data_IF_693132568450
#
_entry.id   IF_693132568450
#
_cell.length_a   1.000
_cell.length_b   1.000
_cell.length_c   1.000
_cell.angle_alpha   90.00
_cell.angle_beta   90.00
_cell.angle_gamma   90.00
#
_symmetry.space_group_name_H-M   'P 1'
#
loop_
_entity.id
_entity.type
_entity.pdbx_description
1 polymer ?
#
# COMPACT_ATOMS: atom_id res chain seq x y z
N UNK A 1 10.73 -26.46 -30.17
CA UNK A 1 10.98 -26.05 -29.34
C UNK A 1 9.97 -25.51 -28.79
N UNK A 2 10.52 -25.29 -28.90
CA UNK A 2 9.73 -25.01 -28.18
C UNK A 2 8.98 -23.88 -27.73
N UNK A 3 7.94 -24.07 -27.98
CA UNK A 3 7.04 -22.89 -27.13
C UNK A 3 7.49 -22.97 -25.69
N UNK A 4 7.54 -24.08 -24.75
CA UNK A 4 8.44 -23.96 -23.82
C UNK A 4 9.13 -22.68 -23.11
N UNK A 5 9.70 -22.73 -23.99
CA UNK A 5 11.23 -22.31 -24.07
C UNK A 5 10.86 -20.97 -24.21
N UNK A 6 10.00 -20.35 -25.25
CA UNK A 6 9.45 -19.12 -25.59
C UNK A 6 8.82 -18.36 -23.67
N UNK A 7 7.85 -19.53 -23.25
CA UNK A 7 7.10 -19.16 -22.50
C UNK A 7 8.47 -18.37 -21.18
N UNK A 8 9.19 -19.26 -21.22
CA UNK A 8 10.25 -18.88 -20.30
C UNK A 8 10.60 -17.81 -20.50
N UNK A 9 11.35 -17.60 -21.58
CA UNK A 9 12.00 -16.08 -21.53
C UNK A 9 11.20 -14.81 -21.61
N UNK A 10 11.78 -14.35 -20.50
CA UNK A 10 11.40 -13.28 -20.52
C UNK A 10 12.24 -11.80 -21.00
N UNK A 11 11.37 -11.33 -21.93
CA UNK A 11 11.87 -9.97 -22.52
C UNK A 11 11.98 -8.54 -21.73
N UNK A 12 13.09 -8.29 -21.52
CA UNK A 12 12.94 -7.28 -20.08
C UNK A 12 12.98 -6.00 -21.03
N UNK A 13 13.44 -5.72 -21.81
CA UNK A 13 13.11 -4.42 -22.78
C UNK A 13 11.51 -4.89 -22.91
N UNK A 14 11.06 -5.31 -23.22
CA UNK A 14 9.65 -5.20 -23.45
C UNK A 14 8.59 -5.23 -21.89
N UNK A 15 9.29 -5.74 -21.37
CA UNK A 15 8.48 -5.40 -19.62
C UNK A 15 8.72 -3.98 -19.45
N UNK A 16 9.69 -3.45 -19.85
CA UNK A 16 9.77 -1.92 -19.50
C UNK A 16 8.95 -1.03 -20.29
N UNK A 17 8.97 -1.13 -20.89
CA UNK A 17 7.74 -0.38 -22.22
C UNK A 17 6.39 -0.58 -21.65
N UNK A 18 5.79 -1.99 -21.17
CA UNK A 18 4.60 -2.19 -20.65
C UNK A 18 4.83 -1.22 -19.22
N UNK A 19 5.65 -1.65 -18.67
CA UNK A 19 5.48 -1.05 -17.11
C UNK A 19 5.53 0.59 -17.43
N UNK A 20 5.88 1.34 -18.15
CA UNK A 20 6.12 2.32 -18.78
C UNK A 20 4.81 3.16 -19.08
N UNK A 21 4.35 2.49 -19.99
CA UNK A 21 2.70 2.29 -20.44
C UNK A 21 1.67 2.47 -19.22
N UNK A 22 1.74 1.36 -18.72
CA UNK A 22 0.98 1.03 -17.37
C UNK A 22 0.97 2.40 -16.38
N UNK A 23 2.43 2.95 -16.24
CA UNK A 23 2.80 4.38 -15.04
C UNK A 23 2.41 5.05 -15.56
N UNK A 24 1.79 5.36 -17.06
CA UNK A 24 1.38 6.50 -17.39
C UNK A 24 -0.30 6.24 -17.48
N UNK A 25 -0.68 5.64 -17.90
CA UNK A 25 -2.37 5.45 -17.36
C UNK A 25 -2.86 5.49 -15.91
N UNK A 26 -1.48 5.12 -14.85
CA UNK A 26 -2.15 4.68 -13.42
C UNK A 26 -2.34 6.46 -13.17
N UNK A 27 -1.00 6.96 -13.57
CA UNK A 27 -1.27 8.45 -13.66
C UNK A 27 -1.78 9.42 -13.61
N UNK A 28 -2.38 9.31 -13.89
CA UNK A 28 -4.26 9.68 -15.04
C UNK A 28 -5.11 9.37 -13.90
N UNK A 29 -4.78 8.57 -13.12
CA UNK A 29 -6.25 8.34 -11.32
C UNK A 29 -5.38 9.01 -10.47
N UNK A 30 -4.07 8.19 -10.55
CA UNK A 30 -3.99 8.27 -9.11
C UNK A 30 -2.89 9.58 -8.66
N UNK A 31 -2.34 10.16 -9.61
CA UNK A 31 -1.55 11.10 -9.91
C UNK A 31 -0.17 10.88 -9.53
N UNK A 32 0.50 11.73 -8.84
CA UNK A 32 1.84 11.43 -7.77
C UNK A 32 1.65 11.02 -6.86
N UNK A 33 0.67 9.80 -6.34
CA UNK A 33 0.56 9.42 -4.93
C UNK A 33 2.02 8.66 -4.45
N UNK A 34 2.83 8.10 -5.28
CA UNK A 34 4.23 7.39 -4.89
C UNK A 34 4.67 8.69 -4.36
N UNK A 35 4.91 9.81 -4.83
CA UNK A 35 5.76 11.00 -4.16
C UNK A 35 4.95 11.50 -2.43
N UNK A 36 4.24 11.67 -2.66
CA UNK A 36 3.35 12.16 -1.88
C UNK A 36 3.23 11.20 -0.75
N UNK A 37 3.53 10.02 -0.74
CA UNK A 37 3.18 9.18 0.06
C UNK A 37 4.79 9.72 1.34
N UNK A 38 5.82 9.72 1.29
CA UNK A 38 6.86 10.00 1.64
C UNK A 38 6.82 10.99 3.04
N UNK A 39 6.23 12.44 2.52
CA UNK A 39 6.27 13.60 3.17
C UNK A 39 4.94 13.03 4.43
N UNK A 40 3.85 12.14 3.94
CA UNK A 40 2.76 11.96 4.49
C UNK A 40 3.36 11.16 5.56
N UNK A 41 4.24 9.83 5.25
CA UNK A 41 3.99 9.34 6.17
C UNK A 41 4.97 9.11 7.34
N UNK A 42 6.20 10.13 7.07
CA UNK A 42 6.91 11.09 8.13
C UNK A 42 6.55 11.86 8.84
N UNK A 43 5.24 12.40 8.45
CA UNK A 43 4.85 13.07 9.34
C UNK A 43 3.74 12.43 10.66
N UNK A 44 2.97 11.30 9.91
CA UNK A 44 1.91 10.25 10.50
C UNK A 44 3.32 9.77 11.16
N UNK A 45 4.04 8.78 10.95
CA UNK A 45 4.47 7.75 11.79
C UNK A 45 6.20 8.14 12.61
N UNK A 46 6.20 9.24 12.64
CA UNK A 46 7.49 10.19 13.27
C UNK A 46 7.38 9.63 14.87
N UNK A 47 7.89 8.93 15.31
CA UNK A 47 8.23 8.83 16.66
C UNK A 47 7.18 7.33 17.03
N UNK A 48 6.74 6.54 15.81
CA UNK A 48 6.69 4.99 16.35
C UNK A 48 7.20 4.10 16.71
N UNK A 49 7.14 3.42 17.35
CA UNK A 49 8.02 2.53 17.76
C UNK A 49 7.97 1.18 17.36
N UNK A 50 8.60 0.32 16.33
CA UNK A 50 7.98 -0.71 15.42
C UNK A 50 9.54 -1.53 15.98
N UNK A 51 9.18 -2.56 16.95
CA UNK A 51 9.95 -3.42 17.75
C UNK A 51 9.70 -4.93 17.18
N UNK A 52 8.93 -5.08 17.80
CA UNK A 52 8.41 -6.66 17.37
C UNK A 52 7.45 -7.20 15.82
N UNK A 53 7.72 -8.63 15.78
CA UNK A 53 6.99 -8.73 14.39
C UNK A 53 5.31 -8.16 14.35
N UNK A 54 5.04 -8.26 15.45
CA UNK A 54 3.56 -7.69 15.66
C UNK A 54 3.45 -6.61 15.06
N UNK A 55 4.40 -5.46 16.08
CA UNK A 55 4.79 -4.04 15.32
C UNK A 55 4.97 -4.12 13.70
N UNK A 56 5.50 -4.81 13.10
CA UNK A 56 5.87 -4.49 11.75
C UNK A 56 4.77 -4.72 11.05
N UNK A 57 3.40 -6.25 11.56
CA UNK A 57 2.50 -6.23 10.93
C UNK A 57 1.79 -4.82 10.94
N UNK A 58 1.41 -4.33 12.34
CA UNK A 58 0.57 -3.28 12.12
C UNK A 58 1.15 -2.09 11.20
N UNK A 59 2.27 -1.89 11.08
CA UNK A 59 3.16 -0.46 10.43
C UNK A 59 2.65 -1.44 8.87
N UNK A 60 2.95 -2.17 8.51
CA UNK A 60 2.41 -2.48 6.95
C UNK A 60 0.64 -2.33 6.98
N UNK A 61 -0.14 -2.46 7.35
CA UNK A 61 -1.16 -2.42 6.87
C UNK A 61 -1.33 -0.66 7.21
N UNK A 62 -0.81 -0.13 8.74
CA UNK A 62 -1.22 1.25 8.65
C UNK A 62 -0.33 2.22 7.10
N UNK A 63 0.29 1.32 6.48
CA UNK A 63 1.02 1.94 5.34
C UNK A 63 0.09 1.91 3.82
N UNK A 64 -0.55 0.35 4.10
CA UNK A 64 -1.63 0.84 3.07
C UNK A 64 -2.51 1.80 3.08
N UNK A 65 -2.87 2.28 4.67
CA UNK A 65 -4.01 3.19 4.97
C UNK A 65 -3.56 4.43 4.27
N UNK A 66 -2.61 4.59 4.81
CA UNK A 66 -1.88 5.62 4.42
C UNK A 66 -2.09 6.40 2.97
N UNK A 67 -1.47 5.14 2.28
CA UNK A 67 -1.61 4.88 0.71
C UNK A 67 -3.03 5.30 0.19
N UNK A 68 -3.66 4.62 0.46
CA UNK A 68 -5.39 4.69 0.20
C UNK A 68 -5.68 6.16 0.33
N UNK A 69 -5.52 6.73 1.57
CA UNK A 69 -5.83 8.27 1.78
C UNK A 69 -5.28 8.96 1.14
N UNK A 70 -3.84 8.91 0.94
CA UNK A 70 -2.91 10.06 -0.26
C UNK A 70 -3.79 10.07 -1.47
N UNK A 71 -4.32 8.48 -2.31
CA UNK A 71 -4.73 8.35 -3.28
C UNK A 71 -6.04 8.77 -3.50
N UNK A 72 -6.61 8.69 -2.43
CA UNK A 72 -8.45 9.73 -2.05
C UNK A 72 -8.61 10.99 -2.26
N UNK A 73 -6.81 11.69 -1.28
CA UNK A 73 -7.01 13.06 -1.66
C UNK A 73 -6.68 13.02 -2.93
N UNK A 74 -5.81 12.53 -4.10
CA UNK A 74 -5.58 13.00 -5.20
C UNK A 74 -7.07 13.04 -6.24
N UNK A 75 -7.98 12.42 -5.64
CA UNK A 75 -9.26 12.44 -6.35
C UNK A 75 -10.21 13.03 -5.73
N UNK A 76 -9.93 14.02 -4.60
CA UNK A 76 -10.81 14.78 -4.31
C UNK A 76 -12.24 15.46 -5.17
N UNK A 77 -10.85 16.33 -5.77
CA UNK A 77 -11.75 17.80 -6.60
C UNK A 77 -12.49 16.67 -7.69
N UNK A 78 -12.25 15.34 -7.84
CA UNK A 78 -12.98 14.62 -9.11
C UNK A 78 -13.76 13.67 -8.81
N UNK A 79 -14.54 13.93 -7.31
CA UNK A 79 -15.73 13.26 -6.98
C UNK A 79 -15.19 12.24 -5.84
N UNK A 80 -13.87 12.18 -5.73
CA UNK A 80 -13.83 11.01 -5.06
C UNK A 80 -12.84 9.97 -5.53
N UNK A 81 -13.03 8.86 -4.80
CA UNK A 81 -12.43 7.52 -5.09
C UNK A 81 -12.86 6.44 -4.13
N UNK A 82 -13.80 6.20 -4.85
CA UNK A 82 -14.64 4.83 -3.94
C UNK A 82 -13.62 3.50 -3.50
N UNK A 83 -12.73 2.84 -4.49
CA UNK A 83 -12.10 2.12 -4.35
C UNK A 83 -11.53 1.90 -3.39
N UNK A 84 -10.76 3.33 -3.31
CA UNK A 84 -9.50 3.87 -1.98
C UNK A 84 -10.60 3.48 -0.46
N UNK A 85 -12.00 4.33 -0.69
CA UNK A 85 -12.56 3.72 0.46
C UNK A 85 -13.06 2.53 1.02
N UNK A 86 -13.61 1.85 -0.04
CA UNK A 86 -13.39 0.48 0.11
C UNK A 86 -12.28 -0.62 0.84
N UNK A 87 -11.04 -0.06 -0.27
CA UNK A 87 -10.06 -0.56 0.48
C UNK A 87 -9.40 -0.05 1.95
N UNK A 88 -9.85 1.09 2.61
CA UNK A 88 -9.78 1.97 3.44
C UNK A 88 -10.36 0.80 4.76
N UNK A 89 -11.65 0.89 4.44
CA UNK A 89 -12.90 0.27 5.40
C UNK A 89 -11.99 -1.54 5.87
N UNK A 90 -11.85 -2.27 4.44
CA UNK A 90 -11.14 -3.34 4.85
C UNK A 90 -9.71 -3.29 5.55
N UNK A 91 -8.85 -2.44 5.33
CA UNK A 91 -7.80 -2.19 5.99
C UNK A 91 -7.83 -1.58 7.37
N UNK A 92 -8.97 -1.12 7.66
CA UNK A 92 -9.16 -0.49 9.40
C UNK A 92 -9.29 -1.79 9.84
N UNK A 93 -10.40 -2.49 9.32
CA UNK A 93 -10.36 -3.85 10.57
C UNK A 93 -9.53 -4.76 10.59
N UNK A 94 -8.82 -4.99 9.68
CA UNK A 94 -7.13 -5.77 9.58
C UNK A 94 -6.49 -4.86 10.64
N UNK A 95 -6.44 -3.92 11.20
CA UNK A 95 -5.36 -2.58 11.42
C UNK A 95 -6.09 -3.24 13.53
N UNK A 96 -7.54 -3.31 13.36
CA UNK A 96 -8.48 -3.44 14.39
C UNK A 96 -8.03 -4.59 15.04
N UNK A 97 -8.16 -5.96 13.79
CA UNK A 97 -7.50 -7.28 14.51
C UNK A 97 -5.86 -7.66 14.86
N UNK A 98 -5.03 -6.76 14.19
CA UNK A 98 -4.15 -6.45 15.00
C UNK A 98 -3.51 -5.85 16.19
N UNK A 99 -4.08 -5.17 16.50
CA UNK A 99 -4.15 -4.43 17.46
C UNK A 99 -4.14 -4.96 18.68
N UNK A 100 -5.87 -5.84 18.38
CA UNK A 100 -5.99 -6.69 19.47
C UNK A 100 -5.43 -7.67 19.80
N UNK A 101 -4.90 -8.12 18.70
CA UNK A 101 -3.73 -9.46 18.76
C UNK A 101 -2.46 -8.91 19.64
N UNK A 102 -2.02 -7.57 19.37
CA UNK A 102 -1.25 -6.97 20.38
C UNK A 102 -1.32 -7.20 21.47
N UNK A 103 -2.44 -6.37 21.80
CA UNK A 103 -3.34 -6.03 23.07
C UNK A 103 -3.24 -7.43 24.14
N UNK A 104 -3.70 -8.23 23.39
CA UNK A 104 -3.78 -9.89 24.22
C UNK A 104 -2.49 -10.33 24.29
N UNK A 105 -1.47 -10.55 23.74
CA UNK A 105 -0.45 -10.87 23.45
C UNK A 105 0.20 -9.81 24.68
N UNK A 106 0.47 -8.59 24.89
CA UNK A 106 1.29 -7.93 26.27
C UNK A 106 0.59 -8.25 27.53
N UNK A 107 -0.68 -8.50 27.25
CA UNK A 107 -1.45 -9.50 28.17
C UNK A 107 -1.46 -10.59 28.74
N UNK A 108 -0.96 -11.58 28.03
CA UNK A 108 -0.60 -12.72 28.11
C UNK A 108 0.96 -12.69 28.91
N UNK A 109 2.03 -11.56 28.56
CA UNK A 109 3.17 -11.74 28.83
C UNK A 109 3.13 -10.83 30.56
N UNK A 110 2.56 -10.46 30.64
CA UNK A 110 2.04 -9.25 31.97
C UNK A 110 1.61 -10.71 32.73
#
# INVERSE_FOLDING_TARGET
MDAGNNRSSLDVAEELLRASELFRQRGKVYGKNYKDFGPVAHAMLSGMRVESSGDFARLGVLVQIISKLTRYCANFNRGGHDDSLMDLSVYAQMLRELDQDSRLGSGAAE
#
